data_IF_439818509039
#
_entry.id   IF_439818509039
#
_cell.length_a   1.000
_cell.length_b   1.000
_cell.length_c   1.000
_cell.angle_alpha   90.00
_cell.angle_beta   90.00
_cell.angle_gamma   90.00
#
_symmetry.space_group_name_H-M   'P 1'
#
loop_
_entity.id
_entity.type
_entity.pdbx_description
1 polymer ?
#
# COMPACT_ATOMS: atom_id res chain seq x y z
N UNK A 1 8.53 31.61 8.94
CA UNK A 1 7.97 32.89 9.01
C UNK A 1 6.74 32.08 10.06
N UNK A 2 6.24 33.24 11.08
CA UNK A 2 5.04 33.00 11.97
C UNK A 2 4.46 34.38 11.23
N UNK A 3 3.14 34.14 10.90
CA UNK A 3 2.24 34.89 10.53
C UNK A 3 1.02 35.49 11.46
N UNK A 4 0.20 36.27 11.61
CA UNK A 4 -0.66 36.73 12.24
C UNK A 4 -1.93 35.08 12.53
N UNK A 5 -2.07 34.46 11.39
CA UNK A 5 -2.85 33.62 11.24
C UNK A 5 -2.26 32.27 12.68
N UNK A 6 -0.72 32.05 13.01
CA UNK A 6 -0.51 31.28 13.48
C UNK A 6 -0.37 31.84 14.52
N UNK A 7 -0.43 32.81 15.17
CA UNK A 7 -0.59 33.62 16.73
C UNK A 7 -2.13 33.37 17.37
N UNK A 8 -2.84 33.55 16.32
CA UNK A 8 -4.42 33.56 16.49
C UNK A 8 -4.88 32.12 16.65
N UNK A 9 -4.17 31.36 15.81
CA UNK A 9 -4.22 30.03 15.82
C UNK A 9 -3.76 29.83 17.60
N UNK A 10 -2.61 29.70 17.62
CA UNK A 10 -2.37 28.87 19.08
C UNK A 10 -2.72 29.90 20.47
N UNK A 11 -3.08 31.37 20.27
CA UNK A 11 -4.04 31.73 21.36
C UNK A 11 -5.19 30.63 21.10
N UNK A 12 -5.93 30.48 20.28
CA UNK A 12 -7.22 29.96 20.20
C UNK A 12 -7.07 28.22 20.77
N UNK A 13 -6.10 27.58 20.63
CA UNK A 13 -5.67 26.64 20.86
C UNK A 13 -5.46 26.27 22.28
N UNK A 14 -4.63 26.94 22.93
CA UNK A 14 -4.19 27.42 24.55
C UNK A 14 -5.79 28.02 25.25
N UNK A 15 -6.42 28.60 24.65
CA UNK A 15 -8.15 28.96 25.54
C UNK A 15 -8.84 27.71 25.24
N UNK A 16 -9.04 26.95 24.35
CA UNK A 16 -9.65 26.03 23.98
C UNK A 16 -9.65 24.64 25.12
N UNK A 17 -8.15 24.24 25.19
CA UNK A 17 -7.90 23.41 26.08
C UNK A 17 -7.66 23.42 27.84
N UNK A 18 -7.96 24.96 27.69
CA UNK A 18 -7.83 25.24 29.00
C UNK A 18 -9.29 25.62 29.39
N UNK A 19 -10.55 25.62 28.44
CA UNK A 19 -11.78 25.19 28.71
C UNK A 19 -12.07 23.82 28.89
N UNK A 20 -13.29 23.53 29.73
CA UNK A 20 -13.50 21.71 30.28
C UNK A 20 -14.34 21.06 28.99
N UNK A 21 -13.17 21.42 28.13
CA UNK A 21 -12.73 19.84 26.70
C UNK A 21 -12.86 18.48 27.06
N UNK A 22 -13.94 17.99 26.55
CA UNK A 22 -13.49 16.30 26.81
C UNK A 22 -12.29 15.96 26.62
N UNK A 23 -11.97 14.61 27.09
CA UNK A 23 -10.62 14.15 27.13
C UNK A 23 -10.57 13.37 25.46
N UNK A 24 -11.53 13.11 24.64
CA UNK A 24 -11.35 12.81 23.59
C UNK A 24 -10.63 13.93 22.73
N UNK A 25 -12.03 15.16 22.65
CA UNK A 25 -11.73 16.05 21.85
C UNK A 25 -10.21 16.73 22.32
N UNK A 26 -9.75 17.01 23.22
CA UNK A 26 -8.29 17.10 23.99
C UNK A 26 -7.19 16.79 22.95
N UNK A 27 -7.78 15.29 22.96
CA UNK A 27 -6.38 14.80 22.36
C UNK A 27 -6.64 14.06 20.75
N UNK A 28 -7.84 15.30 20.18
CA UNK A 28 -7.26 14.76 18.60
C UNK A 28 -7.29 16.46 18.69
N UNK A 29 -7.67 17.46 19.73
CA UNK A 29 -6.85 19.36 19.12
C UNK A 29 -5.34 18.78 19.01
N UNK A 30 -4.59 18.30 20.06
CA UNK A 30 -3.44 17.93 20.36
C UNK A 30 -2.51 17.58 19.03
N UNK A 31 -3.83 16.62 18.65
CA UNK A 31 -2.92 15.32 17.46
C UNK A 31 -3.00 16.58 16.03
N UNK A 32 -4.08 17.48 16.06
CA UNK A 32 -4.18 18.36 14.91
C UNK A 32 -2.91 19.51 14.80
N UNK A 33 -3.10 20.21 15.94
CA UNK A 33 -2.30 21.31 16.50
C UNK A 33 -0.67 20.57 16.29
N UNK A 34 -0.50 19.47 17.00
CA UNK A 34 1.06 19.12 16.81
C UNK A 34 1.87 19.09 15.49
N UNK A 35 0.43 18.25 14.97
CA UNK A 35 0.54 17.99 12.81
C UNK A 35 0.98 19.55 12.23
N UNK A 36 0.46 20.70 12.98
CA UNK A 36 0.40 21.71 12.20
C UNK A 36 2.02 22.81 12.72
N UNK A 37 2.06 22.22 13.81
CA UNK A 37 3.43 23.06 14.53
C UNK A 37 4.67 21.94 13.50
N UNK A 38 4.55 20.82 13.54
CA UNK A 38 5.02 20.22 12.57
C UNK A 38 5.26 20.96 11.24
N UNK A 39 4.33 20.66 10.93
CA UNK A 39 4.34 21.73 9.19
C UNK A 39 4.82 22.69 9.22
N UNK A 40 4.62 24.14 10.19
CA UNK A 40 5.84 24.80 10.22
C UNK A 40 6.84 24.90 10.65
N UNK A 41 7.14 24.17 11.41
CA UNK A 41 8.38 23.70 11.38
C UNK A 41 9.50 23.33 10.42
N UNK A 42 8.92 22.72 9.52
CA UNK A 42 9.14 21.76 8.52
C UNK A 42 9.40 22.85 7.13
N UNK A 43 8.59 24.20 7.23
CA UNK A 43 8.46 25.35 6.23
C UNK A 43 9.35 25.92 6.51
N UNK A 44 9.17 26.17 7.86
CA UNK A 44 11.02 27.23 8.30
C UNK A 44 12.13 26.64 8.04
N UNK A 45 12.31 25.75 8.15
CA UNK A 45 13.57 24.59 7.62
C UNK A 45 13.97 24.29 5.70
N UNK A 46 12.81 24.80 5.10
CA UNK A 46 12.57 24.10 3.91
C UNK A 46 12.16 22.45 3.25
N UNK A 47 11.75 21.70 4.46
CA UNK A 47 11.39 21.01 4.11
C UNK A 47 10.31 20.82 3.28
N UNK A 48 10.63 20.63 2.10
CA UNK A 48 8.95 20.44 1.58
C UNK A 48 8.14 19.39 1.99
N UNK A 49 6.95 19.38 1.68
CA UNK A 49 5.87 18.69 2.22
C UNK A 49 5.76 17.19 1.33
N UNK A 50 5.69 16.01 1.29
CA UNK A 50 5.90 15.19 0.87
C UNK A 50 7.32 15.40 -0.27
N UNK A 51 8.08 15.30 0.51
CA UNK A 51 9.61 15.61 -0.08
C UNK A 51 10.21 14.04 -0.49
N UNK A 52 9.96 13.20 0.44
CA UNK A 52 10.44 11.75 0.12
C UNK A 52 9.80 11.42 -1.02
N UNK A 53 8.23 11.22 -1.01
CA UNK A 53 7.38 10.85 -2.35
C UNK A 53 7.86 11.19 -3.43
N UNK A 54 7.99 12.81 -3.27
CA UNK A 54 8.22 13.57 -4.85
C UNK A 54 9.57 13.02 -5.25
N UNK A 55 10.63 13.03 -3.96
CA UNK A 55 11.87 12.74 -4.44
C UNK A 55 11.52 10.85 -5.33
N UNK A 56 11.19 9.86 -4.70
CA UNK A 56 10.66 8.87 -5.46
C UNK A 56 10.24 8.73 -6.77
N UNK A 57 8.86 9.56 -6.26
CA UNK A 57 8.63 9.73 -7.94
C UNK A 57 9.11 10.15 -8.93
N UNK A 58 10.14 11.12 -8.77
CA UNK A 58 10.71 11.80 -9.90
C UNK A 58 11.96 10.90 -9.97
N UNK A 59 12.64 10.25 -9.62
CA UNK A 59 13.45 9.26 -9.47
C UNK A 59 12.67 7.87 -10.60
N UNK A 60 11.67 7.62 -9.90
CA UNK A 60 11.19 6.67 -10.45
C UNK A 60 10.72 6.78 -12.37
N UNK A 61 10.31 8.35 -12.23
CA UNK A 61 10.07 8.57 -13.45
C UNK A 61 11.30 8.69 -14.39
N UNK A 62 12.69 9.02 -13.66
CA UNK A 62 13.63 9.38 -14.53
C UNK A 62 14.43 7.51 -14.76
N UNK A 63 14.02 6.74 -13.85
CA UNK A 63 14.48 5.68 -14.00
C UNK A 63 13.51 4.53 -14.69
N UNK A 64 12.63 5.30 -15.71
CA UNK A 64 11.44 4.43 -16.61
C UNK A 64 12.10 3.87 -17.79
N UNK A 65 12.18 2.70 -18.66
CA UNK A 65 10.54 1.72 -17.63
C UNK A 65 10.79 1.03 -16.09
N UNK A 66 12.34 1.37 -15.61
CA UNK A 66 12.65 0.45 -14.35
C UNK A 66 11.90 1.19 -13.21
N UNK A 67 11.77 0.74 -11.89
CA UNK A 67 11.80 1.57 -10.49
C UNK A 67 13.21 1.25 -9.74
N UNK A 68 13.17 2.23 -8.58
CA UNK A 68 13.88 2.33 -8.13
C UNK A 68 14.07 1.05 -7.17
N UNK A 69 14.81 0.35 -6.51
CA UNK A 69 14.71 -0.57 -5.87
C UNK A 69 14.03 -1.27 -4.39
N UNK A 70 14.19 0.21 -4.00
CA UNK A 70 13.33 0.55 -2.62
C UNK A 70 12.26 0.27 -2.49
N UNK A 71 11.41 1.12 -3.80
CA UNK A 71 10.15 1.53 -4.27
C UNK A 71 9.64 0.15 -5.49
N UNK A 72 10.24 -0.75 -5.73
CA UNK A 72 9.70 -2.10 -6.09
C UNK A 72 9.97 -3.09 -5.07
N UNK A 73 10.59 -3.05 -4.41
CA UNK A 73 10.23 -4.09 -2.54
C UNK A 73 9.48 -3.32 -1.92
N UNK A 74 8.81 -2.03 -1.68
CA UNK A 74 7.77 -2.07 -1.19
C UNK A 74 6.25 -1.85 -1.96
N UNK A 75 6.58 -1.52 -3.33
CA UNK A 75 5.37 -1.67 -3.94
C UNK A 75 4.77 -3.65 -4.38
N UNK A 76 5.65 -3.99 -4.39
CA UNK A 76 5.99 -5.99 -3.73
C UNK A 76 4.90 -6.38 -2.32
N UNK A 77 5.23 -5.52 -1.38
CA UNK A 77 5.32 -6.22 0.14
C UNK A 77 3.82 -5.40 0.10
N UNK A 78 3.47 -4.27 -1.15
CA UNK A 78 2.16 -3.45 -0.83
C UNK A 78 1.12 -4.49 -1.71
N UNK A 79 1.27 -4.85 -2.88
CA UNK A 79 0.60 -5.68 -3.79
C UNK A 79 0.17 -7.15 -3.69
N UNK A 80 1.19 -7.69 -3.06
CA UNK A 80 1.16 -9.45 -2.59
C UNK A 80 2.24 -9.31 -1.03
N UNK A 81 1.46 -8.64 -0.48
CA UNK A 81 2.00 -9.22 0.98
C UNK A 81 2.26 -10.74 1.26
N UNK A 82 3.00 -11.00 2.02
CA UNK A 82 2.78 -12.48 2.42
C UNK A 82 2.04 -13.04 3.35
N UNK A 83 1.50 -14.00 3.88
CA UNK A 83 0.51 -14.64 4.37
C UNK A 83 1.41 -14.38 5.96
N UNK A 84 2.72 -14.64 5.88
CA UNK A 84 3.43 -14.87 7.33
C UNK A 84 4.33 -13.93 6.87
N UNK A 85 4.47 -12.78 7.41
CA UNK A 85 5.66 -11.66 6.73
C UNK A 85 7.48 -12.43 7.26
N UNK A 86 7.22 -12.80 8.76
CA UNK A 86 8.31 -13.20 9.32
C UNK A 86 9.05 -14.48 8.34
N UNK A 87 8.02 -15.27 7.99
CA UNK A 87 8.52 -16.39 7.05
C UNK A 87 9.22 -16.22 5.87
N UNK A 88 10.31 -16.29 5.34
CA UNK A 88 11.13 -16.09 3.90
C UNK A 88 10.14 -17.19 3.21
N UNK A 89 9.38 -18.38 3.11
CA UNK A 89 9.23 -19.53 2.31
C UNK A 89 7.49 -18.80 2.15
N UNK A 90 6.94 -17.94 2.90
CA UNK A 90 5.66 -17.93 3.00
C UNK A 90 5.00 -16.85 1.70
N UNK A 91 4.38 -17.44 0.67
CA UNK A 91 3.13 -17.11 -0.19
C UNK A 91 2.29 -16.15 0.34
N UNK A 92 2.26 -14.65 -0.72
CA UNK A 92 0.95 -14.09 -0.83
C UNK A 92 0.02 -15.04 -1.47
N UNK A 93 -1.12 -15.05 -0.57
CA UNK A 93 -2.46 -15.57 -0.86
C UNK A 93 -3.23 -14.65 -1.20
N UNK A 94 -4.19 -14.98 -2.08
CA UNK A 94 -5.42 -14.50 -2.73
C UNK A 94 -6.68 -14.99 -2.41
N UNK A 95 -7.74 -14.71 -1.91
CA UNK A 95 -9.18 -15.71 -1.69
C UNK A 95 -9.77 -15.52 -3.04
N UNK A 96 -9.95 -16.79 -3.58
CA UNK A 96 -10.91 -16.83 -5.42
C UNK A 96 -12.27 -16.46 -5.09
N UNK A 97 -13.20 -16.75 -3.74
CA UNK A 97 -14.63 -16.49 -3.54
C UNK A 97 -14.84 -15.02 -2.40
N UNK A 98 -13.57 -14.46 -2.33
CA UNK A 98 -14.33 -13.37 -1.27
C UNK A 98 -14.94 -12.16 -1.84
N UNK A 99 -15.88 -11.41 -1.72
CA UNK A 99 -16.24 -10.42 -2.19
C UNK A 99 -15.21 -9.28 -2.52
N UNK A 100 -13.70 -9.15 -1.96
CA UNK A 100 -12.48 -8.45 -1.85
C UNK A 100 -11.49 -9.12 -2.31
N UNK A 101 -10.56 -8.46 -2.91
CA UNK A 101 -9.28 -9.06 -3.24
C UNK A 101 -8.37 -8.76 -2.33
N UNK A 102 -8.65 -9.19 -0.85
CA UNK A 102 -7.99 -8.89 0.12
C UNK A 102 -6.95 -10.34 0.63
N UNK A 103 -5.57 -9.95 0.20
CA UNK A 103 -4.60 -11.12 0.89
C UNK A 103 -4.54 -11.29 2.30
N UNK A 104 -4.75 -12.82 2.12
CA UNK A 104 -4.89 -13.62 3.15
C UNK A 104 -3.93 -13.15 3.89
N UNK A 105 -3.90 -12.72 5.70
CA UNK A 105 -2.76 -12.73 6.38
C UNK A 105 -2.85 -13.40 7.46
N UNK A 106 -1.73 -14.26 8.27
CA UNK A 106 -2.07 -15.18 9.56
C UNK A 106 -3.06 -15.96 9.48
N UNK A 107 -3.46 -16.34 10.60
CA UNK A 107 -4.51 -17.45 10.20
C UNK A 107 -6.41 -17.33 9.79
N UNK A 108 -6.42 -18.37 9.24
CA UNK A 108 -7.61 -17.89 8.70
C UNK A 108 -8.77 -18.75 9.84
N UNK A 109 -10.08 -17.97 9.76
CA UNK A 109 -11.09 -18.90 10.62
C UNK A 109 -11.58 -19.98 10.00
N UNK A 110 -11.55 -20.18 8.93
CA UNK A 110 -12.38 -21.05 8.03
C UNK A 110 -11.46 -21.61 6.96
N UNK A 111 -11.27 -22.79 6.44
CA UNK A 111 -10.87 -23.31 5.31
C UNK A 111 -11.31 -22.17 3.72
N UNK A 112 -10.43 -21.92 3.14
CA UNK A 112 -10.32 -21.09 2.02
C UNK A 112 -9.48 -21.24 0.74
N UNK A 113 -10.36 -21.40 -0.56
CA UNK A 113 -9.71 -21.89 -1.38
C UNK A 113 -9.04 -19.92 -2.06
N UNK A 114 -7.98 -20.15 -2.01
CA UNK A 114 -6.74 -19.00 -2.78
C UNK A 114 -5.89 -19.59 -3.76
N UNK A 115 -5.24 -18.15 -4.26
CA UNK A 115 -4.33 -18.39 -5.37
C UNK A 115 -3.34 -17.82 -4.97
N UNK A 116 -2.15 -18.62 -5.14
CA UNK A 116 -0.75 -18.32 -5.33
C UNK A 116 -0.27 -17.00 -6.08
N UNK A 117 0.30 -15.99 -5.52
CA UNK A 117 0.55 -14.79 -6.24
C UNK A 117 2.13 -14.74 -5.77
N UNK A 118 2.82 -14.90 -6.85
CA UNK A 118 4.34 -14.93 -6.77
C UNK A 118 4.72 -14.24 -7.99
N UNK A 119 6.22 -13.90 -7.78
CA UNK A 119 7.04 -13.01 -8.80
C UNK A 119 6.21 -12.20 -9.12
N UNK A 120 6.09 -10.98 -8.56
CA UNK A 120 5.15 -9.61 -8.90
C UNK A 120 6.48 -8.63 -9.72
N UNK A 121 6.53 -8.37 -10.76
CA UNK A 121 7.44 -7.39 -11.71
C UNK A 121 6.32 -6.46 -12.06
N UNK A 122 7.40 -5.27 -11.77
CA UNK A 122 6.54 -4.16 -12.20
C UNK A 122 7.43 -3.55 -13.21
N UNK A 123 6.67 -2.34 -14.38
CA UNK A 123 7.54 -1.60 -15.42
C UNK A 123 7.11 -0.70 -15.13
N UNK A 124 7.67 0.74 -15.34
CA UNK A 124 6.95 2.35 -15.68
C UNK A 124 6.63 2.48 -16.39
N UNK A 125 6.39 3.53 -16.83
CA UNK A 125 5.90 3.92 -18.01
C UNK A 125 5.46 5.22 -18.44
N UNK A 126 6.02 6.77 -18.91
CA UNK A 126 5.60 7.86 -18.69
C UNK A 126 4.84 8.55 -19.52
N UNK A 127 3.54 8.87 -19.32
CA UNK A 127 2.61 8.97 -20.22
C UNK A 127 2.23 10.41 -20.06
N UNK A 128 2.64 11.47 -20.63
CA UNK A 128 2.46 12.76 -20.66
C UNK A 128 2.85 13.51 -19.04
N UNK A 129 2.25 14.15 -17.98
CA UNK A 129 2.10 14.12 -16.60
C UNK A 129 2.05 12.74 -15.53
N UNK A 130 1.61 11.88 -16.66
CA UNK A 130 1.21 10.48 -15.66
C UNK A 130 2.53 9.51 -15.95
N UNK A 131 2.89 9.15 -14.60
CA UNK A 131 4.04 7.82 -14.66
C UNK A 131 2.51 6.50 -14.38
N UNK A 132 2.52 5.70 -15.22
CA UNK A 132 2.02 4.56 -14.88
C UNK A 132 3.01 3.28 -14.92
N UNK A 133 2.35 2.54 -13.27
CA UNK A 133 2.94 1.19 -12.73
C UNK A 133 2.26 0.14 -14.03
N UNK A 134 3.18 -0.66 -14.24
CA UNK A 134 2.26 -1.75 -15.20
C UNK A 134 2.41 -3.22 -14.36
N UNK A 135 1.69 -3.93 -13.99
CA UNK A 135 1.96 -5.36 -13.48
C UNK A 135 2.43 -6.22 -14.79
N UNK A 136 3.20 -6.63 -14.60
CA UNK A 136 3.71 -8.07 -15.79
C UNK A 136 4.07 -9.40 -15.29
N UNK A 137 3.87 -10.35 -15.56
CA UNK A 137 4.11 -11.76 -15.47
C UNK A 137 4.56 -12.20 -16.57
N UNK A 138 5.57 -12.99 -16.39
CA UNK A 138 5.91 -13.08 -17.73
C UNK A 138 6.49 -11.95 -18.43
N UNK A 139 6.48 -12.39 -19.73
CA UNK A 139 5.85 -11.30 -20.75
C UNK A 139 4.43 -10.52 -21.14
N UNK A 140 3.85 -10.96 -20.37
CA UNK A 140 2.35 -10.32 -20.47
C UNK A 140 1.79 -9.63 -19.76
N UNK A 141 1.02 -8.16 -19.65
CA UNK A 141 0.92 -6.85 -19.43
C UNK A 141 -0.17 -7.02 -18.78
N UNK A 142 -0.74 -7.61 -17.20
CA UNK A 142 -1.64 -7.66 -16.32
C UNK A 142 -2.25 -6.43 -16.87
N UNK A 143 -1.79 -5.28 -15.77
CA UNK A 143 -2.85 -4.18 -16.13
C UNK A 143 -1.98 -2.84 -16.13
N UNK A 144 -2.88 -2.16 -15.37
CA UNK A 144 -1.85 -0.76 -15.21
C UNK A 144 -2.40 -0.01 -14.04
N UNK A 145 -2.18 0.86 -13.28
CA UNK A 145 -2.14 1.85 -12.33
C UNK A 145 -1.38 3.09 -12.35
N UNK A 146 -2.07 4.04 -11.70
CA UNK A 146 -1.07 5.41 -11.95
C UNK A 146 -0.23 4.99 -10.57
N UNK A 147 0.83 5.19 -10.55
CA UNK A 147 1.76 5.95 -9.87
C UNK A 147 1.96 6.92 -9.34
N UNK A 148 0.85 7.40 -8.45
CA UNK A 148 0.80 9.03 -8.14
C UNK A 148 1.54 9.11 -5.94
N UNK A 149 1.97 10.07 -5.70
CA UNK A 149 2.14 10.16 -4.52
C UNK A 149 1.24 9.40 -3.60
N UNK A 150 -0.02 9.61 -3.55
CA UNK A 150 -0.62 8.37 -2.57
C UNK A 150 -0.53 7.29 -2.62
N UNK A 151 0.05 6.24 -3.63
CA UNK A 151 0.42 4.82 -3.78
C UNK A 151 1.88 5.01 -3.09
N UNK A 152 2.87 5.98 -3.52
CA UNK A 152 4.28 5.93 -3.18
C UNK A 152 4.37 5.85 -1.66
N UNK A 153 3.54 7.08 -1.01
CA UNK A 153 2.89 7.32 0.13
C UNK A 153 2.97 5.88 1.20
N UNK A 154 1.94 4.82 0.63
CA UNK A 154 1.41 3.86 1.04
C UNK A 154 2.68 2.74 0.68
N UNK A 155 3.41 2.52 0.01
CA UNK A 155 4.28 2.08 -0.47
C UNK A 155 5.21 2.27 0.31
N UNK A 156 5.92 3.15 0.73
CA UNK A 156 7.02 3.38 1.54
C UNK A 156 6.40 3.39 3.23
N UNK A 157 4.82 3.55 3.04
CA UNK A 157 5.07 3.20 4.78
C UNK A 157 4.94 1.22 4.95
N UNK A 158 5.16 0.41 4.12
CA UNK A 158 5.77 -0.65 4.18
C UNK A 158 6.75 -0.91 4.70
N UNK A 159 6.76 -2.14 5.51
CA UNK A 159 7.55 -2.14 6.54
C UNK A 159 7.89 -3.52 6.80
N UNK A 160 8.88 -4.26 6.86
CA UNK A 160 9.64 -6.05 7.31
C UNK A 160 8.46 -6.91 6.48
N UNK A 161 8.04 -6.59 5.21
CA UNK A 161 7.24 -7.50 4.60
C UNK A 161 5.67 -7.18 5.06
N UNK A 162 5.00 -6.00 5.84
CA UNK A 162 3.98 -5.55 6.35
C UNK A 162 3.87 -4.67 5.32
N UNK A 163 2.43 -4.71 4.56
CA UNK A 163 1.85 -3.92 3.86
C UNK A 163 1.51 -2.33 4.82
N UNK A 164 2.29 -1.16 4.47
CA UNK A 164 1.49 -0.25 5.05
C UNK A 164 0.57 0.67 4.95
N UNK A 165 -0.18 0.87 5.65
CA UNK A 165 -1.71 1.73 5.72
C UNK A 165 -1.20 3.14 6.23
N UNK A 166 -2.01 3.98 5.43
CA UNK A 166 -1.69 5.29 5.77
C UNK A 166 -3.68 6.37 5.38
N UNK A 167 -3.60 7.75 5.93
CA UNK A 167 -4.65 8.14 5.80
C UNK A 167 -5.44 8.21 4.06
N UNK A 168 -4.52 7.77 3.10
CA UNK A 168 -4.38 7.52 1.53
C UNK A 168 -5.21 6.60 1.37
N UNK A 169 -5.57 5.34 2.19
CA UNK A 169 -6.08 4.04 2.13
C UNK A 169 -6.98 3.87 1.39
N UNK A 170 -8.22 4.55 1.69
CA UNK A 170 -9.19 5.00 0.81
C UNK A 170 -9.47 5.10 -0.35
N UNK A 171 -7.99 5.74 -0.72
CA UNK A 171 -7.79 6.29 -2.48
C UNK A 171 -7.23 4.99 -3.14
N UNK A 172 -5.94 4.40 -2.32
CA UNK A 172 -5.04 3.16 -2.97
C UNK A 172 -5.75 2.30 -3.06
N UNK A 173 -6.83 1.41 -2.03
CA UNK A 173 -7.50 0.45 -1.45
C UNK A 173 -7.75 -0.22 -2.43
N UNK A 174 -8.93 0.87 -3.55
CA UNK A 174 -9.51 0.05 -4.83
C UNK A 174 -8.67 -0.28 -5.67
N UNK A 175 -7.63 0.53 -5.83
CA UNK A 175 -6.97 0.32 -6.91
C UNK A 175 -5.60 -1.22 -6.93
N UNK A 176 -5.82 -1.20 -5.98
CA UNK A 176 -4.60 -2.09 -5.14
C UNK A 176 -5.46 -3.42 -5.59
N UNK A 177 -6.93 -3.23 -5.09
CA UNK A 177 -8.00 -4.24 -5.26
C UNK A 177 -7.92 -4.61 -6.82
N UNK A 178 -8.36 -3.61 -7.45
CA UNK A 178 -7.85 -4.05 -8.90
C UNK A 178 -6.90 -4.73 -9.68
N UNK A 179 -6.13 -3.92 -9.15
CA UNK A 179 -4.65 -4.60 -9.77
C UNK A 179 -4.12 -6.20 -9.12
N UNK A 180 -5.06 -6.71 -7.77
CA UNK A 180 -5.04 -7.82 -7.32
C UNK A 180 -5.83 -9.05 -8.59
N UNK A 181 -6.91 -8.10 -8.45
CA UNK A 181 -7.81 -8.94 -9.21
C UNK A 181 -8.00 -9.56 -10.61
N UNK A 182 -6.77 -8.57 -11.50
CA UNK A 182 -6.30 -9.02 -12.82
C UNK A 182 -5.65 -11.05 -12.70
N UNK A 183 -4.97 -10.71 -11.32
CA UNK A 183 -4.40 -11.94 -11.44
C UNK A 183 -5.57 -12.83 -11.18
N UNK A 184 -6.47 -13.27 -10.67
CA UNK A 184 -7.80 -13.96 -10.33
C UNK A 184 -8.47 -14.44 -11.61
N UNK A 185 -7.82 -13.78 -12.63
CA UNK A 185 -8.35 -13.69 -14.40
C UNK A 185 -7.70 -15.50 -14.64
N UNK A 186 -8.84 -16.57 -14.82
CA UNK A 186 -8.19 -17.48 -15.10
C UNK A 186 -7.43 -17.75 -16.13
N UNK A 187 -7.17 -16.75 -17.20
CA UNK A 187 -6.39 -16.79 -17.99
C UNK A 187 -4.82 -16.28 -17.76
N UNK A 188 -4.22 -15.91 -16.62
CA UNK A 188 -3.76 -15.70 -15.73
C UNK A 188 -3.16 -16.38 -14.97
N UNK A 189 -3.64 -17.72 -14.61
CA UNK A 189 -3.65 -18.47 -13.41
C UNK A 189 -3.11 -19.98 -14.09
N UNK A 190 -2.08 -20.40 -13.33
CA UNK A 190 -1.85 -21.99 -13.66
C UNK A 190 -2.74 -22.53 -12.57
N UNK A 191 -2.95 -23.78 -13.12
CA UNK A 191 -3.95 -25.32 -12.24
C UNK A 191 -3.00 -25.80 -10.90
N UNK A 192 -1.64 -24.92 -10.78
CA UNK A 192 -0.68 -25.39 -9.89
C UNK A 192 -0.54 -24.42 -8.87
N UNK A 193 -1.41 -23.34 -8.73
CA UNK A 193 -1.45 -21.73 -8.50
C UNK A 193 -2.69 -21.71 -6.85
N UNK A 194 -3.34 -23.28 -7.25
CA UNK A 194 -4.82 -23.10 -6.63
C UNK A 194 -4.39 -23.99 -5.10
N UNK A 195 -4.02 -23.02 -3.90
CA UNK A 195 -4.38 -23.80 -2.31
C UNK A 195 -5.79 -23.57 -1.88
N UNK A 196 -5.35 -24.51 -0.43
CA UNK A 196 -6.72 -24.21 0.67
C UNK A 196 -5.68 -23.73 1.56
N UNK A 197 -6.10 -22.27 1.99
CA UNK A 197 -5.58 -21.88 3.20
C UNK A 197 -6.75 -22.36 4.50
N UNK A 198 -6.28 -23.05 5.55
CA UNK A 198 -6.43 -23.29 6.73
C UNK A 198 -5.78 -22.64 7.90
N UNK A 199 -6.19 -23.06 9.39
CA UNK A 199 -5.85 -22.15 9.95
C UNK A 199 -4.50 -21.71 10.54
N UNK A 200 -3.62 -22.46 10.26
CA UNK A 200 -2.01 -22.11 10.55
C UNK A 200 -0.95 -23.26 9.09
N UNK A 201 -2.09 -23.19 7.92
CA UNK A 201 -0.98 -23.57 6.81
C UNK A 201 -1.56 -23.51 5.65
N UNK A 202 -1.43 -23.71 4.38
CA UNK A 202 -1.97 -23.86 3.34
C UNK A 202 -0.99 -25.33 2.30
N UNK A 203 -2.58 -26.15 1.95
CA UNK A 203 -2.43 -27.09 1.07
C UNK A 203 -2.52 -27.02 -0.80
N UNK A 204 -1.48 -27.43 -1.48
CA UNK A 204 -1.20 -27.06 -3.19
C UNK A 204 -3.09 -28.48 -3.29
N UNK A 205 -3.84 -27.67 -4.13
CA UNK A 205 -4.41 -28.40 -5.02
C UNK A 205 -4.06 -28.72 -6.03
N UNK A 206 -3.70 -30.60 -5.69
CA UNK A 206 -3.04 -31.57 -7.27
C UNK A 206 -4.56 -31.55 -7.84
N UNK A 207 -4.94 -31.22 -8.92
CA UNK A 207 -5.95 -31.66 -9.84
C UNK A 207 -5.22 -32.97 -10.40
N UNK A 208 -5.21 -33.98 -10.04
CA UNK A 208 -5.71 -35.35 -10.60
C UNK A 208 -6.17 -35.25 -12.37
N UNK A 209 -5.61 -35.09 -13.27
CA UNK A 209 -6.09 -35.14 -14.38
C UNK A 209 -6.86 -36.80 -14.34
N UNK A 210 -8.46 -36.63 -14.75
CA UNK A 210 -8.90 -37.79 -15.23
C UNK A 210 -8.54 -38.00 -16.39
N UNK A 211 -8.21 -38.91 -16.83
CA UNK A 211 -7.92 -39.31 -18.21
C UNK A 211 -9.40 -39.75 -19.11
#
# INVERSE_FOLDING_TARGET
MVTPFDQLLDASYVRWINEESDAKQRAQATSWYGRYLTRMMALAHGYPAFGSEIHTWTQARALAPALPPELETALTTLVSPRREPDDSQSKSLIPLFASRTEPLRGRTSSPTLSVVVEDVKFRTHADGEKLLLYLTEGNNRLGAVVLDLQLIREALASHGGWAGMTDATDSTAPRLERFRSLRLIPKNRGAKDLRIATSASDIALSMKEQA
#
